data_IF_165867014219
#
_entry.id   IF_165867014219
#
_cell.length_a   1.000
_cell.length_b   1.000
_cell.length_c   1.000
_cell.angle_alpha   90.00
_cell.angle_beta   90.00
_cell.angle_gamma   90.00
#
_symmetry.space_group_name_H-M   'P 1'
#
loop_
_entity.id
_entity.type
_entity.pdbx_description
1 polymer ?
#
# COMPACT_ATOMS: atom_id res chain seq x y z
N UNK A 1 -19.83 23.44 -2.80
CA UNK A 1 -18.61 23.95 -2.14
C UNK A 1 -17.45 22.46 -2.44
N UNK A 2 -16.56 22.82 -3.42
CA UNK A 2 -15.74 21.53 -3.84
C UNK A 2 -14.00 21.81 -2.64
N UNK A 3 -14.01 20.47 -1.88
CA UNK A 3 -12.48 21.17 -1.10
C UNK A 3 -11.23 21.10 -2.13
N UNK A 4 -11.61 20.62 -3.46
CA UNK A 4 -10.31 21.32 -4.69
C UNK A 4 -11.08 22.88 -5.05
N UNK A 5 -11.52 23.33 -4.82
CA UNK A 5 -11.82 25.03 -5.11
C UNK A 5 -10.63 25.99 -3.82
N UNK A 6 -10.60 25.29 -3.09
CA UNK A 6 -9.67 25.97 -2.16
C UNK A 6 -8.54 25.38 -1.65
N UNK A 7 -8.02 24.28 -2.64
CA UNK A 7 -6.45 23.83 -2.43
C UNK A 7 -5.74 24.33 -3.64
N UNK A 8 -6.36 25.00 -4.46
CA UNK A 8 -5.39 25.66 -5.52
C UNK A 8 -4.56 24.84 -6.60
N UNK A 9 -5.16 23.34 -6.72
CA UNK A 9 -4.86 22.20 -7.27
C UNK A 9 -5.40 22.27 -8.67
N UNK A 10 -4.33 21.66 -9.54
CA UNK A 10 -4.78 21.82 -10.97
C UNK A 10 -5.96 20.42 -11.10
N UNK A 11 -7.29 20.71 -11.99
CA UNK A 11 -8.56 19.76 -11.65
C UNK A 11 -7.88 18.87 -12.44
N UNK A 12 -7.21 18.55 -13.81
CA UNK A 12 -6.50 17.22 -14.42
C UNK A 12 -5.85 16.72 -14.03
N UNK A 13 -4.61 17.16 -13.12
CA UNK A 13 -3.76 16.61 -12.56
C UNK A 13 -4.16 15.78 -11.45
N UNK A 14 -5.12 16.42 -10.46
CA UNK A 14 -5.90 16.51 -9.58
C UNK A 14 -6.65 14.85 -9.52
N UNK A 15 -7.28 15.10 -11.02
CA UNK A 15 -8.32 13.75 -11.76
C UNK A 15 -7.06 12.59 -11.43
N UNK A 16 -5.48 12.79 -11.99
CA UNK A 16 -5.05 11.65 -12.45
C UNK A 16 -4.37 11.07 -10.93
N UNK A 17 -3.96 11.94 -9.76
CA UNK A 17 -3.42 11.80 -8.77
C UNK A 17 -4.51 10.81 -8.25
N UNK A 18 -5.99 10.87 -8.38
CA UNK A 18 -6.81 10.21 -8.12
C UNK A 18 -6.81 8.90 -8.11
N UNK A 19 -6.74 8.72 -9.76
CA UNK A 19 -6.63 7.31 -10.40
C UNK A 19 -5.82 6.62 -10.19
N UNK A 20 -4.90 7.14 -9.65
CA UNK A 20 -3.33 5.93 -9.74
C UNK A 20 -3.64 6.06 -7.76
N UNK A 21 -4.32 6.75 -6.90
CA UNK A 21 -4.31 6.42 -5.21
C UNK A 21 -5.26 5.61 -5.37
N UNK A 22 -6.20 5.41 -6.15
CA UNK A 22 -7.20 4.50 -6.15
C UNK A 22 -6.54 3.20 -6.84
N UNK A 23 -6.27 2.51 -7.41
CA UNK A 23 -5.49 2.00 -7.83
C UNK A 23 -4.05 1.53 -6.47
N UNK A 24 -3.25 2.44 -6.11
CA UNK A 24 -2.57 1.63 -4.72
C UNK A 24 -3.60 1.22 -3.68
N UNK A 25 -4.77 2.09 -2.90
CA UNK A 25 -5.68 1.56 -2.02
C UNK A 25 -6.11 0.44 -2.52
N UNK A 26 -6.61 0.14 -3.46
CA UNK A 26 -6.53 -1.41 -4.16
C UNK A 26 -5.45 -2.68 -3.82
N UNK A 27 -3.85 -1.90 -4.17
CA UNK A 27 -3.37 -2.92 -3.56
C UNK A 27 -2.50 -3.02 -2.47
N UNK A 28 -3.16 -1.77 -1.46
CA UNK A 28 -2.73 -1.87 0.05
C UNK A 28 -3.41 -3.23 0.45
N UNK A 29 -5.12 -3.39 0.14
CA UNK A 29 -6.27 -4.08 0.43
C UNK A 29 -6.01 -5.33 0.82
N UNK A 30 -5.52 -5.70 -0.59
CA UNK A 30 -5.17 -7.00 -0.70
C UNK A 30 -3.38 -7.69 -0.02
N UNK A 31 -2.80 -6.29 -0.55
CA UNK A 31 -1.46 -6.80 0.67
C UNK A 31 -2.13 -6.82 1.98
N UNK A 32 -2.64 -6.25 2.63
CA UNK A 32 -3.35 -6.48 4.09
C UNK A 32 -3.58 -7.69 4.57
N UNK A 33 -4.66 -8.01 3.46
CA UNK A 33 -5.16 -9.36 3.76
C UNK A 33 -4.38 -10.54 3.24
N UNK A 34 -3.29 -10.64 2.52
CA UNK A 34 -2.51 -11.40 2.64
C UNK A 34 -1.42 -11.75 3.67
N UNK A 35 -1.27 -10.19 4.41
CA UNK A 35 -0.55 -10.26 5.48
C UNK A 35 -1.12 -10.56 6.93
N UNK A 36 -2.36 -11.07 6.77
CA UNK A 36 -3.06 -11.79 8.11
C UNK A 36 -3.26 -12.92 7.60
N UNK A 37 -3.34 -13.12 6.50
CA UNK A 37 -2.75 -14.84 6.01
C UNK A 37 -2.07 -15.45 6.60
N UNK A 38 -0.70 -14.74 6.21
CA UNK A 38 0.64 -15.36 6.89
C UNK A 38 0.92 -15.24 8.43
N UNK A 39 0.20 -14.12 9.18
CA UNK A 39 0.09 -14.06 10.42
C UNK A 39 -0.52 -15.15 11.34
N UNK A 40 -1.75 -15.48 10.62
CA UNK A 40 -2.46 -16.66 11.16
C UNK A 40 -1.99 -18.22 10.28
N UNK A 41 -1.74 -18.20 9.33
CA UNK A 41 -0.79 -19.59 9.12
C UNK A 41 0.63 -19.90 8.97
N UNK A 42 1.37 -19.03 9.58
CA UNK A 42 2.50 -19.56 9.50
C UNK A 42 3.08 -20.40 10.42
N UNK A 43 4.04 -21.74 10.44
CA UNK A 43 4.53 -22.34 11.48
C UNK A 43 6.06 -22.45 11.07
N UNK A 44 6.38 -23.58 12.36
CA UNK A 44 7.85 -24.30 12.34
C UNK A 44 8.55 -22.88 13.15
N UNK A 45 9.49 -23.02 13.50
CA UNK A 45 10.65 -22.63 14.50
C UNK A 45 10.70 -21.22 14.33
N UNK A 46 10.52 -20.68 13.29
CA UNK A 46 10.17 -19.03 13.59
C UNK A 46 9.13 -18.41 13.69
N UNK A 47 8.03 -19.25 14.33
CA UNK A 47 6.25 -18.77 14.65
C UNK A 47 6.58 -17.53 15.35
N UNK A 48 6.65 -17.30 16.34
CA UNK A 48 6.61 -16.89 17.23
C UNK A 48 7.16 -14.89 16.80
N UNK A 49 8.31 -14.98 15.75
CA UNK A 49 9.26 -14.06 14.83
C UNK A 49 7.67 -13.61 14.31
N UNK A 50 7.78 -14.36 12.82
CA UNK A 50 6.88 -14.00 11.92
C UNK A 50 5.79 -13.52 11.91
N UNK A 51 5.08 -14.46 13.41
CA UNK A 51 4.17 -13.89 13.62
C UNK A 51 3.59 -12.45 13.91
N UNK A 52 4.42 -12.37 14.82
CA UNK A 52 4.77 -10.79 15.02
C UNK A 52 5.20 -9.59 13.98
N UNK A 53 5.58 -10.05 13.39
CA UNK A 53 6.42 -9.11 12.50
C UNK A 53 5.08 -9.23 11.30
N UNK A 54 4.36 -10.24 10.57
CA UNK A 54 3.20 -9.86 9.85
C UNK A 54 2.17 -9.11 10.38
N UNK A 55 1.91 -9.12 12.24
CA UNK A 55 1.01 -8.10 12.44
C UNK A 55 1.59 -6.95 12.56
N UNK A 56 2.71 -6.22 13.09
CA UNK A 56 3.67 -4.90 12.86
C UNK A 56 2.95 -4.40 11.34
N UNK A 57 3.06 -5.28 10.47
CA UNK A 57 3.13 -4.68 8.91
C UNK A 57 1.84 -4.71 8.36
N UNK A 58 0.69 -5.54 8.77
CA UNK A 58 -0.92 -5.23 8.57
C UNK A 58 -1.21 -4.41 9.46
N UNK A 59 -0.80 -3.72 10.66
CA UNK A 59 -1.37 -2.81 11.50
C UNK A 59 -0.66 -1.36 10.93
N UNK A 60 0.43 -1.37 10.47
CA UNK A 60 0.72 -0.41 9.79
C UNK A 60 0.58 -0.12 8.54
N UNK A 61 -0.07 -0.72 7.60
CA UNK A 61 -1.15 -0.81 6.51
C UNK A 61 -1.97 -0.55 6.43
N UNK A 62 -3.23 -0.46 7.81
CA UNK A 62 -3.77 -0.25 8.18
C UNK A 62 -4.06 1.21 7.91
N UNK A 63 -3.25 1.85 8.90
CA UNK A 63 -3.21 3.08 9.38
C UNK A 63 -3.08 3.78 7.96
N UNK A 64 -1.90 3.67 6.57
CA UNK A 64 -1.75 3.78 5.27
C UNK A 64 -3.37 3.90 4.13
N UNK A 65 -3.64 2.58 4.37
CA UNK A 65 -5.19 2.56 4.14
C UNK A 65 -6.38 3.49 4.36
N UNK A 66 -6.18 3.71 5.72
CA UNK A 66 -7.26 5.16 6.13
C UNK A 66 -6.81 6.22 5.27
N UNK A 67 -4.86 6.69 5.33
CA UNK A 67 -4.69 7.95 4.77
C UNK A 67 -5.02 7.84 3.29
N UNK A 68 -4.71 7.22 2.87
CA UNK A 68 -4.84 6.69 1.09
C UNK A 68 -6.55 7.44 0.82
N UNK A 69 -7.28 6.36 1.30
CA UNK A 69 -8.27 7.01 1.37
C UNK A 69 -9.62 8.45 1.83
N UNK A 70 -8.92 8.73 3.04
CA UNK A 70 -9.01 9.98 3.09
C UNK A 70 -8.36 11.17 1.69
N UNK A 71 -7.21 10.57 1.82
CA UNK A 71 -7.05 11.69 0.81
C UNK A 71 -6.93 11.71 -0.72
N UNK A 72 -7.93 10.14 -1.12
CA UNK A 72 -8.62 10.01 -2.17
C UNK A 72 -10.24 11.21 -2.10
N UNK A 73 -10.78 10.99 -0.54
CA UNK A 73 -11.62 12.22 -0.46
C UNK A 73 -11.45 14.05 -0.58
N UNK A 74 -10.43 13.84 -0.12
CA UNK A 74 -9.74 15.02 0.18
C UNK A 74 -9.76 16.02 -1.61
N UNK A 75 -8.99 15.10 -2.26
CA UNK A 75 -9.27 15.01 -3.75
C UNK A 75 -10.69 15.18 -4.79
N UNK A 76 -11.26 14.95 -3.41
CA UNK A 76 -12.93 15.24 -4.45
C UNK A 76 -13.36 13.74 -4.52
N UNK A 77 -12.68 12.97 -5.03
CA UNK A 77 -13.11 11.39 -5.10
C UNK A 77 -13.64 10.62 -4.44
N UNK A 78 -14.26 8.91 -4.75
CA UNK A 78 -14.54 8.26 -3.97
C UNK A 78 -13.91 7.22 -3.68
N UNK A 79 -12.83 6.76 -2.42
CA UNK A 79 -12.25 5.53 -2.38
C UNK A 79 -13.33 4.06 -2.76
N UNK A 80 -12.82 3.10 -3.70
CA UNK A 80 -13.30 2.06 -3.73
C UNK A 80 -13.21 1.38 -2.37
N UNK A 81 -14.33 0.58 -2.25
CA UNK A 81 -14.67 -0.43 -0.75
C UNK A 81 -15.12 -1.17 -0.69
N UNK A 82 -15.08 -1.97 -1.85
CA UNK A 82 -15.56 -3.13 -2.13
C UNK A 82 -14.73 -4.23 -2.50
N UNK A 83 -14.37 -5.17 -2.12
CA UNK A 83 -13.78 -6.27 -2.43
C UNK A 83 -13.37 -6.52 -3.93
N UNK A 84 -15.01 -6.87 -4.85
CA UNK A 84 -14.54 -6.74 -6.16
C UNK A 84 -14.44 -6.09 -6.81
N UNK A 85 -14.45 -4.49 -6.80
CA UNK A 85 -13.67 -3.29 -6.97
C UNK A 85 -11.84 -3.39 -6.97
N UNK A 86 -11.47 -3.98 -5.55
CA UNK A 86 -10.38 -3.41 -5.22
C UNK A 86 -9.77 -5.06 -6.09
N UNK A 87 -10.28 -6.45 -6.45
CA UNK A 87 -9.38 -7.36 -6.93
C UNK A 87 -9.75 -6.47 -8.40
N UNK A 88 -10.47 -6.13 -9.39
CA UNK A 88 -10.77 -6.13 -10.86
C UNK A 88 -9.10 -5.10 -10.85
N UNK A 89 -8.66 -3.98 -9.91
CA UNK A 89 -7.61 -3.14 -10.35
C UNK A 89 -6.19 -3.29 -9.59
N UNK A 90 -6.19 -4.32 -8.75
CA UNK A 90 -4.73 -4.93 -7.87
C UNK A 90 -3.88 -5.73 -8.64
N UNK A 91 -2.81 -5.29 -8.52
CA UNK A 91 -1.81 -5.65 -9.15
C UNK A 91 -0.77 -6.60 -7.96
N UNK A 92 -1.20 -6.25 -6.65
CA UNK A 92 -1.15 -7.42 -6.22
C UNK A 92 -2.09 -8.24 -5.82
N UNK A 93 -1.54 -9.83 -6.00
CA UNK A 93 -2.63 -10.85 -6.14
C UNK A 93 -2.86 -11.16 -4.95
N UNK A 94 -3.72 -12.20 -4.83
CA UNK A 94 -4.57 -13.15 -3.50
C UNK A 94 -3.76 -13.76 -3.29
N UNK A 95 -2.95 -14.23 -2.14
CA UNK A 95 -1.97 -15.43 -1.89
C UNK A 95 -3.20 -16.43 -1.58
N UNK A 96 -2.80 -17.81 -2.04
CA UNK A 96 -3.29 -18.82 -1.36
C UNK A 96 -3.33 -19.10 0.51
N UNK A 97 -2.98 -19.87 1.08
CA UNK A 97 -2.76 -20.53 2.46
C UNK A 97 -1.00 -20.65 2.25
N UNK A 98 -0.16 -19.99 3.13
CA UNK A 98 0.74 -20.10 3.17
C UNK A 98 1.46 -20.42 4.38
N UNK A 99 2.27 -21.19 4.39
CA UNK A 99 3.00 -22.04 6.08
C UNK A 99 4.40 -21.55 6.20
N UNK A 100 4.74 -21.32 5.48
CA UNK A 100 6.32 -21.69 5.45
C UNK A 100 6.54 -19.87 5.60
N UNK A 101 7.37 -19.81 6.35
CA UNK A 101 8.11 -18.57 6.81
C UNK A 101 9.13 -18.01 5.43
N UNK A 102 9.78 -18.65 5.12
CA UNK A 102 10.68 -18.10 3.93
C UNK A 102 9.52 -18.07 2.83
N UNK A 103 8.43 -18.39 2.05
CA UNK A 103 7.97 -18.31 0.93
C UNK A 103 7.17 -16.92 1.54
N UNK A 104 6.39 -16.80 2.63
CA UNK A 104 5.89 -15.53 3.12
C UNK A 104 6.51 -14.47 2.76
N UNK A 105 8.04 -14.50 3.76
CA UNK A 105 8.56 -13.36 3.26
C UNK A 105 9.04 -12.96 1.91
N UNK A 106 9.65 -14.30 1.31
CA UNK A 106 9.33 -13.79 -0.19
C UNK A 106 8.31 -13.03 -1.08
N UNK A 107 7.15 -13.41 -0.59
CA UNK A 107 5.93 -13.24 -1.37
C UNK A 107 5.39 -11.20 -0.40
N UNK A 108 6.20 -11.12 0.41
CA UNK A 108 6.33 -9.79 1.08
C UNK A 108 7.17 -8.90 0.21
N UNK A 109 8.22 -9.67 0.12
CA UNK A 109 9.05 -8.61 -0.65
C UNK A 109 8.61 -8.79 -2.05
N UNK A 110 7.93 -9.55 -2.89
CA UNK A 110 7.16 -8.88 -4.23
C UNK A 110 6.13 -8.28 -3.94
N UNK A 111 5.47 -8.27 -3.21
CA UNK A 111 4.39 -6.85 -2.98
C UNK A 111 4.86 -5.63 -2.80
N UNK A 112 6.01 -5.51 -1.53
CA UNK A 112 6.72 -4.41 -1.54
C UNK A 112 7.28 -3.60 -2.63
N UNK A 113 7.82 -4.49 -3.43
CA UNK A 113 8.23 -3.80 -4.83
C UNK A 113 7.32 -3.66 -5.77
N UNK A 114 6.27 -4.02 -5.98
CA UNK A 114 5.28 -3.59 -6.64
C UNK A 114 4.51 -2.10 -5.69
N UNK A 115 4.16 -2.01 -4.91
CA UNK A 115 3.88 -1.14 -4.11
C UNK A 115 5.09 0.56 -3.76
N UNK A 116 6.14 -0.28 -3.42
CA UNK A 116 6.88 1.12 -3.97
C UNK A 116 7.33 1.90 -5.38
N UNK A 117 7.45 0.53 -6.38
CA UNK A 117 6.94 1.18 -7.61
C UNK A 117 5.94 2.45 -8.33
N UNK A 118 4.86 1.93 -7.56
CA UNK A 118 3.67 2.42 -7.42
C UNK A 118 3.83 3.76 -7.21
N UNK A 119 3.99 3.70 -5.90
CA UNK A 119 4.20 4.99 -4.83
C UNK A 119 5.04 5.95 -5.66
N UNK A 120 6.41 5.67 -6.41
CA UNK A 120 6.99 6.52 -7.33
C UNK A 120 6.49 7.21 -8.29
N UNK A 121 5.68 6.32 -8.84
CA UNK A 121 4.82 6.35 -9.95
C UNK A 121 4.02 8.04 -9.53
N UNK A 122 3.57 7.58 -8.15
CA UNK A 122 2.47 8.71 -8.07
C UNK A 122 2.88 9.61 -7.44
N UNK A 123 4.14 10.04 -7.24
CA UNK A 123 4.92 11.47 -6.44
C UNK A 123 4.91 11.79 -7.93
N UNK A 124 5.35 11.13 -9.36
CA UNK A 124 5.73 11.71 -10.67
C UNK A 124 4.46 12.32 -10.83
N UNK A 125 3.63 11.99 -10.37
CA UNK A 125 2.29 12.56 -11.41
C UNK A 125 1.40 13.50 -10.36
N UNK A 126 2.19 13.65 -8.98
CA UNK A 126 1.36 14.69 -8.14
C UNK A 126 2.04 15.63 -8.27
N UNK A 127 3.49 15.79 -8.60
CA UNK A 127 4.16 16.84 -8.74
C UNK A 127 4.06 17.44 -10.22
N UNK A 128 3.78 16.95 -11.04
CA UNK A 128 3.13 17.41 -12.53
C UNK A 128 2.18 18.34 -11.91
N UNK A 129 1.11 18.12 -10.90
CA UNK A 129 -0.15 18.89 -10.39
C UNK A 129 0.28 19.45 -9.35
N UNK A 130 1.74 20.25 -8.74
CA UNK A 130 2.04 20.82 -7.39
C UNK A 130 1.08 20.70 -6.60
N UNK A 131 0.97 19.06 -6.19
CA UNK A 131 0.09 18.34 -5.35
C UNK A 131 0.91 17.55 -4.22
N UNK A 132 1.67 18.93 -3.14
CA UNK A 132 2.22 18.51 -2.33
C UNK A 132 1.60 18.07 -1.03
N UNK A 133 0.73 17.59 -1.13
CA UNK A 133 0.23 17.14 0.32
C UNK A 133 0.05 15.93 0.17
N UNK A 134 -0.20 14.81 -1.53
CA UNK A 134 0.07 13.59 -1.93
C UNK A 134 1.39 13.25 -2.20
N UNK A 135 2.04 14.04 -2.09
CA UNK A 135 3.67 14.27 -2.23
C UNK A 135 4.23 13.97 -1.12
N UNK A 136 3.91 14.42 0.40
CA UNK A 136 4.07 14.12 1.24
C UNK A 136 3.89 13.28 1.93
N UNK A 137 2.90 12.48 2.15
CA UNK A 137 1.83 11.08 2.54
C UNK A 137 2.84 10.39 1.67
N UNK A 138 2.67 10.14 0.61
CA UNK A 138 3.25 9.39 -0.51
C UNK A 138 4.62 8.75 -0.28
N UNK A 139 5.62 10.13 -0.34
CA UNK A 139 6.86 9.84 0.14
C UNK A 139 6.69 9.38 1.42
N UNK A 140 6.29 9.81 2.36
CA UNK A 140 6.12 9.19 3.83
C UNK A 140 6.36 7.79 4.30
N UNK A 141 5.81 7.18 3.38
CA UNK A 141 5.59 5.51 2.62
C UNK A 141 7.12 5.02 2.61
N UNK A 142 7.39 5.32 1.77
CA UNK A 142 9.32 4.95 1.19
C UNK A 142 10.02 4.52 2.06
N UNK A 143 10.68 5.15 2.63
CA UNK A 143 11.49 4.85 3.59
C UNK A 143 11.29 3.62 4.69
N UNK A 144 9.96 3.51 5.28
CA UNK A 144 9.57 2.61 6.13
C UNK A 144 9.64 1.20 5.28
N UNK A 145 9.01 1.13 4.19
CA UNK A 145 8.72 0.03 3.37
C UNK A 145 10.71 -0.16 2.74
N UNK A 146 10.95 0.71 2.21
CA UNK A 146 12.66 0.41 2.19
C UNK A 146 13.77 -0.38 3.01
N UNK A 147 13.39 0.35 4.36
CA UNK A 147 14.00 -0.57 5.43
C UNK A 147 13.47 -1.78 5.74
N UNK A 148 12.32 -2.11 5.46
CA UNK A 148 11.34 -3.59 5.28
C UNK A 148 12.30 -4.29 4.33
N UNK A 149 12.34 -4.14 3.14
CA UNK A 149 13.01 -4.52 2.28
C UNK A 149 14.18 -5.25 2.89
N UNK A 150 15.02 -4.16 3.29
CA UNK A 150 16.44 -4.29 3.39
C UNK A 150 16.12 -5.55 5.42
N UNK A 151 15.60 -5.69 5.83
CA UNK A 151 15.63 -6.54 6.82
C UNK A 151 14.90 -7.65 6.22
N UNK A 152 13.83 -7.94 5.74
CA UNK A 152 13.70 -9.40 4.50
C UNK A 152 14.13 -9.75 3.85
N UNK A 153 14.95 -9.10 3.13
CA UNK A 153 16.25 -9.83 2.72
C UNK A 153 17.25 -10.02 3.34
N UNK A 154 17.63 -9.36 4.17
CA UNK A 154 18.85 -9.88 5.15
C UNK A 154 18.39 -10.99 5.81
N UNK A 155 16.74 -11.24 5.93
CA UNK A 155 16.47 -12.40 6.64
C UNK A 155 16.64 -13.32 5.72
N UNK A 156 16.10 -13.60 4.41
CA UNK A 156 16.42 -14.45 3.36
C UNK A 156 17.91 -15.00 3.14
N UNK A 157 18.55 -14.60 3.46
CA UNK A 157 20.15 -14.74 3.00
C UNK A 157 20.68 -15.71 3.45
#
# INVERSE_FOLDING_TARGET
MKTTDYLSLDTNATKKVNEELQSLLADFQIYYTNLRGFHWNVVGQQFYRLHNEFEELYDEVADQIDEIAERILMLGGTPKHKFSDYLKVSEVKESGVVTDGKEAVQLVLDYLKVLIAKERKILEVADKGNDEGTIDLIAGYIPGQEKTVWMLTAYLS
#
